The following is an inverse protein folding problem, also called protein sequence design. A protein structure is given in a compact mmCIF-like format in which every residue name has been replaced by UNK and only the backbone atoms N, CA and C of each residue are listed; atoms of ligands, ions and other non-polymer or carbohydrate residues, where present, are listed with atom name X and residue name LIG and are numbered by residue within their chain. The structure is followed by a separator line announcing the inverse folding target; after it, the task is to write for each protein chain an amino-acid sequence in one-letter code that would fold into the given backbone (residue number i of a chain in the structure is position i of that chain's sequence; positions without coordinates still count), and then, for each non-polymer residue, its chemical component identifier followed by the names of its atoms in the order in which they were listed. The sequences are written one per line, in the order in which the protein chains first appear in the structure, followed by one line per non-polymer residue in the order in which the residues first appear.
data_IF_833999012760
#
_entry.id   IF_833999012760
#
_cell.length_a   1.000
_cell.length_b   1.000
_cell.length_c   1.000
_cell.angle_alpha   90.00
_cell.angle_beta   90.00
_cell.angle_gamma   90.00
#
_symmetry.space_group_name_H-M   'P 1'
#
loop_
_entity.id
_entity.type
_entity.pdbx_description
1 polymer ?
#
# COMPACT_ATOMS: atom_id res chain seq x y z
N UNK A 1 27.89 1.23 -9.96
CA UNK A 1 26.79 2.29 -10.58
C UNK A 1 26.00 2.09 -9.56
N UNK A 2 25.01 0.78 -9.37
CA UNK A 2 23.86 1.14 -8.56
C UNK A 2 24.09 0.59 -6.98
N UNK A 3 25.24 0.57 -6.43
CA UNK A 3 25.42 0.43 -5.26
C UNK A 3 25.62 2.04 -4.47
N UNK A 4 26.43 3.04 -5.48
CA UNK A 4 26.44 4.10 -5.44
C UNK A 4 24.96 4.53 -5.40
N UNK A 5 24.55 4.70 -6.20
CA UNK A 5 22.95 5.24 -6.01
C UNK A 5 22.28 4.87 -4.91
N UNK A 6 22.15 3.51 -4.52
CA UNK A 6 21.92 3.21 -3.31
C UNK A 6 22.05 4.10 -2.02
N UNK A 7 23.67 4.47 -1.68
CA UNK A 7 23.94 4.97 -0.89
C UNK A 7 23.30 6.15 -0.98
N UNK A 8 23.23 6.82 -1.72
CA UNK A 8 22.86 7.98 -1.72
C UNK A 8 21.02 8.44 -1.73
N UNK A 9 20.59 7.12 -1.74
CA UNK A 9 18.90 7.50 -1.75
C UNK A 9 18.66 7.12 -0.12
N UNK A 10 19.48 6.47 0.78
CA UNK A 10 19.59 6.35 2.22
C UNK A 10 19.30 7.78 3.15
N UNK A 11 20.01 9.13 3.13
CA UNK A 11 19.80 9.97 3.39
C UNK A 11 18.69 10.67 2.68
N UNK A 12 18.05 10.61 1.68
CA UNK A 12 16.73 10.86 1.52
C UNK A 12 15.76 10.44 1.85
N UNK A 13 15.60 9.13 2.00
CA UNK A 13 14.96 8.45 2.55
C UNK A 13 14.85 8.57 4.14
N UNK A 14 15.77 8.81 4.76
CA UNK A 14 15.52 9.55 6.00
C UNK A 14 15.21 10.89 6.28
N UNK A 15 15.59 12.03 5.47
CA UNK A 15 14.67 13.29 5.45
C UNK A 15 13.41 12.89 5.56
N UNK A 16 12.76 12.39 3.74
CA UNK A 16 11.74 11.98 3.97
C UNK A 16 10.95 11.45 4.65
N UNK A 17 11.16 10.26 5.81
CA UNK A 17 10.38 9.99 6.56
C UNK A 17 10.60 10.65 7.80
N UNK A 18 11.51 11.50 8.52
CA UNK A 18 11.27 12.27 9.45
C UNK A 18 10.38 13.54 9.38
N UNK A 19 10.41 14.10 7.86
CA UNK A 19 9.34 15.24 7.37
C UNK A 19 8.08 14.38 8.13
N UNK A 20 7.74 12.98 7.14
CA UNK A 20 6.69 12.30 7.79
C UNK A 20 6.36 12.37 9.06
N UNK A 21 7.05 12.05 9.64
CA UNK A 21 6.75 11.52 11.01
C UNK A 21 6.50 12.94 11.82
N UNK A 22 7.13 13.59 11.98
CA UNK A 22 7.14 14.95 12.47
C UNK A 22 6.09 15.68 11.83
N UNK A 23 5.43 15.38 10.22
CA UNK A 23 5.31 16.12 10.12
C UNK A 23 2.95 15.70 10.02
N UNK A 24 3.43 14.51 10.07
CA UNK A 24 1.60 14.05 10.26
C UNK A 24 1.65 12.84 10.67
N UNK A 25 2.80 11.99 11.02
CA UNK A 25 2.21 10.53 11.63
C UNK A 25 2.80 11.14 13.00
N UNK A 26 3.18 11.55 13.79
CA UNK A 26 3.08 12.25 15.42
C UNK A 26 2.01 13.11 15.31
N UNK A 27 1.92 14.19 14.83
CA UNK A 27 0.48 14.84 15.33
C UNK A 27 -0.52 14.14 14.95
N UNK A 28 -0.48 13.26 14.41
CA UNK A 28 -1.72 12.04 14.61
C UNK A 28 -1.69 11.04 15.39
N UNK A 29 -0.57 10.52 15.86
CA UNK A 29 -0.77 9.92 16.57
C UNK A 29 -1.28 10.42 17.87
N UNK A 30 -0.29 11.05 18.53
CA UNK A 30 -0.46 11.92 19.66
C UNK A 30 -2.08 12.48 19.84
N UNK A 31 -2.96 12.42 18.58
CA UNK A 31 -4.39 12.94 18.64
C UNK A 31 -4.83 11.88 19.74
N UNK A 32 -5.03 10.61 19.83
CA UNK A 32 -5.27 9.91 20.43
C UNK A 32 -4.90 8.92 21.28
N UNK A 33 -5.72 9.84 23.12
CA UNK A 33 -5.04 9.31 24.29
C UNK A 33 -4.48 8.09 24.38
N UNK A 34 -4.83 6.89 23.63
CA UNK A 34 -4.12 5.91 24.03
C UNK A 34 -3.05 5.74 23.23
N UNK A 35 -2.58 5.92 22.36
CA UNK A 35 -1.15 5.82 21.73
C UNK A 35 -0.48 6.80 21.91
N UNK A 36 -0.73 8.65 22.61
CA UNK A 36 -0.14 9.23 23.33
C UNK A 36 0.37 8.85 24.76
N UNK A 37 -0.19 7.85 25.47
CA UNK A 37 0.43 7.24 26.50
C UNK A 37 0.63 6.04 26.43
N UNK A 38 0.93 5.35 25.04
CA UNK A 38 1.76 4.13 24.48
C UNK A 38 3.00 4.47 24.45
N UNK A 39 3.12 5.86 23.07
CA UNK A 39 4.46 6.50 23.12
C UNK A 39 4.79 7.37 24.18
N UNK A 40 4.60 8.03 25.26
CA UNK A 40 5.03 8.26 26.42
C UNK A 40 5.57 7.33 27.42
N UNK A 41 5.16 6.32 27.07
CA UNK A 41 5.71 4.90 28.19
C UNK A 41 7.08 4.56 27.05
N UNK A 42 6.65 4.37 25.99
CA UNK A 42 8.40 3.97 25.37
C UNK A 42 9.59 5.36 24.68
N UNK A 43 10.23 5.48 25.51
CA UNK A 43 11.27 6.89 24.93
C UNK A 43 11.46 7.05 23.70
N UNK A 44 11.59 6.16 22.68
CA UNK A 44 12.37 5.35 21.29
C UNK A 44 11.31 5.02 20.49
N UNK A 45 10.11 5.62 20.80
CA UNK A 45 8.68 5.22 19.44
C UNK A 45 8.88 6.17 18.41
N UNK A 46 9.27 7.56 18.81
CA UNK A 46 9.51 8.39 17.19
C UNK A 46 10.88 8.10 16.22
N UNK A 47 11.90 7.64 17.60
CA UNK A 47 12.51 6.99 16.88
C UNK A 47 12.86 5.83 15.69
N UNK A 48 11.86 4.77 16.40
CA UNK A 48 11.58 3.96 15.90
C UNK A 48 10.72 3.48 14.40
N UNK A 49 9.98 5.04 14.74
CA UNK A 49 8.58 4.91 13.83
C UNK A 49 9.45 5.64 12.52
N UNK A 50 10.32 6.43 12.65
CA UNK A 50 11.28 7.35 11.61
C UNK A 50 11.86 6.21 11.13
N UNK A 51 13.02 5.53 11.94
CA UNK A 51 13.28 4.08 11.43
C UNK A 51 12.71 3.13 10.29
N UNK A 52 12.26 2.26 11.16
CA UNK A 52 10.94 1.66 10.09
C UNK A 52 10.61 2.54 8.81
N UNK A 53 9.76 3.84 8.51
CA UNK A 53 9.44 4.16 7.50
C UNK A 53 10.86 4.55 6.48
N UNK A 54 12.04 4.91 7.37
CA UNK A 54 13.21 4.86 6.57
C UNK A 54 13.89 3.51 5.22
N UNK A 55 13.44 2.54 6.85
CA UNK A 55 13.63 1.45 5.97
C UNK A 55 12.97 0.93 4.85
N UNK A 56 11.41 1.05 4.96
CA UNK A 56 10.25 0.74 4.22
C UNK A 56 10.89 1.44 2.42
N UNK A 57 11.23 2.79 2.70
CA UNK A 57 11.05 3.51 1.44
C UNK A 57 12.53 3.31 1.03
N UNK A 58 13.95 3.24 1.72
CA UNK A 58 15.02 3.00 1.37
C UNK A 58 14.69 1.36 0.38
N UNK A 59 14.37 0.58 0.98
CA UNK A 59 14.37 -0.51 0.60
C UNK A 59 13.53 -0.85 -0.37
N UNK A 60 11.96 0.02 -0.98
CA UNK A 60 11.76 0.09 -2.01
C UNK A 60 12.74 0.91 -3.20
N UNK A 61 13.27 1.70 -3.30
CA UNK A 61 13.97 2.91 -3.50
C UNK A 61 15.01 1.87 -3.99
N UNK A 62 15.68 0.94 -3.66
CA UNK A 62 17.10 0.15 -4.05
C UNK A 62 16.21 -0.88 -4.99
N UNK A 63 14.86 -1.26 -4.72
CA UNK A 63 14.26 -2.19 -5.50
C UNK A 63 13.87 -1.86 -6.78
N UNK A 64 13.45 -0.98 -6.68
CA UNK A 64 13.16 0.61 -7.93
C UNK A 64 14.22 0.70 -8.89
N UNK A 65 15.44 1.09 -8.27
CA UNK A 65 16.83 1.60 -9.13
C UNK A 65 17.42 0.27 -9.56
N UNK A 66 17.40 -1.10 -9.27
CA UNK A 66 17.29 -2.33 -9.70
C UNK A 66 16.74 -2.54 -10.71
N UNK A 67 15.42 -2.37 -11.06
CA UNK A 67 14.15 -2.78 -11.46
C UNK A 67 14.33 -4.37 -11.90
N UNK A 68 14.59 -4.59 -10.60
CA UNK A 68 14.32 -6.32 -9.95
C UNK A 68 13.71 -6.13 -8.57
N UNK A 69 12.97 -6.81 -8.13
CA UNK A 69 12.19 -6.92 -6.99
C UNK A 69 13.18 -8.35 -6.43
N UNK A 70 13.28 -8.06 -5.18
CA UNK A 70 14.29 -8.98 -4.27
C UNK A 70 12.96 -9.31 -3.16
N UNK A 71 12.83 -10.68 -3.33
CA UNK A 71 11.56 -11.38 -2.69
C UNK A 71 11.88 -11.23 -0.98
N UNK A 72 12.93 -11.31 -0.09
CA UNK A 72 13.57 -11.19 0.42
C UNK A 72 13.56 -9.94 1.19
N UNK A 73 14.11 -8.80 0.88
CA UNK A 73 14.13 -7.70 0.85
C UNK A 73 12.28 -7.01 0.80
N UNK A 74 11.30 -7.63 0.18
CA UNK A 74 10.14 -7.32 -0.02
C UNK A 74 9.70 -7.82 1.21
N UNK A 75 9.68 -8.81 1.18
CA UNK A 75 9.27 -9.67 2.94
C UNK A 75 9.11 -9.01 4.16
N UNK A 76 10.91 -8.68 4.13
CA UNK A 76 11.32 -7.38 4.96
C UNK A 76 10.12 -6.24 5.70
N UNK A 77 10.13 -5.53 3.73
CA UNK A 77 9.45 -4.31 3.69
C UNK A 77 7.68 -4.73 4.40
N UNK A 78 7.33 -5.48 3.88
CA UNK A 78 5.83 -5.80 3.80
C UNK A 78 5.47 -6.24 5.73
N UNK A 79 6.57 -7.12 6.14
CA UNK A 79 6.20 -7.37 7.46
C UNK A 79 6.13 -6.06 8.67
N UNK A 80 7.36 -5.14 8.05
CA UNK A 80 7.58 -4.08 9.04
C UNK A 80 6.04 -2.75 8.91
N UNK A 81 6.24 -2.99 7.66
CA UNK A 81 4.53 -2.33 7.06
C UNK A 81 2.97 -2.45 7.64
N UNK A 82 2.65 -4.04 7.55
CA UNK A 82 2.17 -4.71 8.32
C UNK A 82 1.88 -4.59 9.87
N UNK A 83 3.35 -4.16 10.24
CA UNK A 83 3.59 -4.20 12.11
C UNK A 83 3.00 -2.70 12.19
N UNK A 84 3.10 -1.91 11.29
CA UNK A 84 3.07 -0.74 11.36
C UNK A 84 1.55 -0.06 10.87
N UNK A 85 0.85 -0.26 10.43
CA UNK A 85 -0.22 -0.73 10.24
C UNK A 85 -1.23 -1.20 10.92
N UNK A 86 -0.83 -2.56 11.80
CA UNK A 86 -1.20 -2.85 13.19
C UNK A 86 -1.36 -2.09 14.43
N UNK A 87 -0.32 -1.28 14.51
CA UNK A 87 0.03 -0.61 15.78
C UNK A 87 -1.06 0.36 15.28
N UNK A 88 -1.14 1.86 14.42
CA UNK A 88 -1.62 2.79 14.07
C UNK A 88 -3.36 2.25 13.96
N UNK A 89 -3.62 0.87 13.46
CA UNK A 89 -5.15 1.02 13.48
C UNK A 89 -5.51 0.31 14.92
N UNK A 90 -5.05 -0.55 15.66
CA UNK A 90 -5.86 -1.29 16.94
C UNK A 90 -5.28 -0.15 18.16
N UNK A 91 -4.48 1.19 17.83
CA UNK A 91 -4.28 1.66 19.01
C UNK A 91 -5.42 3.64 18.73
N UNK A 92 -5.97 3.84 17.46
CA UNK A 92 -6.93 4.54 17.49
C UNK A 92 -8.03 4.62 17.97
N UNK A 93 -8.03 4.46 18.93
CA UNK A 93 -9.37 5.28 19.85
C UNK A 93 -10.04 6.41 20.80
N UNK A 94 -10.55 7.07 19.90
CA UNK A 94 -11.29 8.30 20.32
C UNK A 94 -12.48 7.65 21.33
N UNK A 95 -12.80 7.81 22.25
CA UNK A 95 -13.97 7.50 23.17
C UNK A 95 -14.46 6.21 22.98
N UNK A 96 -15.26 6.11 23.56
CA UNK A 96 -15.78 4.37 24.03
C UNK A 96 -17.21 4.42 22.82
N UNK A 97 -17.36 3.46 22.17
CA UNK A 97 -18.41 3.00 21.35
C UNK A 97 -19.67 3.95 20.80
N UNK A 98 -19.11 4.94 20.46
CA UNK A 98 -20.02 5.17 19.04
C UNK A 98 -20.28 4.30 17.62
N UNK A 99 -21.41 4.36 17.06
CA UNK A 99 -21.46 3.47 15.99
C UNK A 99 -22.07 4.84 14.70
N UNK A 100 -20.71 4.94 13.63
CA UNK A 100 -21.49 5.91 12.95
C UNK A 100 -21.39 5.27 11.06
N UNK A 101 -22.66 5.37 10.81
CA UNK A 101 -23.20 4.88 9.67
C UNK A 101 -23.39 5.83 8.52
N UNK A 102 -23.07 6.76 9.08
CA UNK A 102 -22.84 8.14 7.58
C UNK A 102 -21.60 7.66 6.79
N UNK A 103 -21.77 7.23 5.45
CA UNK A 103 -20.86 6.77 4.76
C UNK A 103 -19.64 7.79 4.43
N UNK A 104 -19.96 9.23 4.66
CA UNK A 104 -19.45 10.61 3.98
C UNK A 104 -19.37 11.46 5.05
N UNK A 105 -19.35 11.24 6.58
CA UNK A 105 -19.15 12.09 7.38
C UNK A 105 -17.64 12.52 7.48
N UNK A 106 -17.20 12.01 6.68
CA UNK A 106 -15.82 12.95 6.55
C UNK A 106 -15.70 13.90 5.44
N UNK A 107 -17.13 14.22 4.85
CA UNK A 107 -17.28 15.77 4.15
C UNK A 107 -17.61 16.89 4.79
N UNK A 108 -16.98 16.93 6.19
CA UNK A 108 -17.37 18.10 6.83
C UNK A 108 -16.37 18.59 6.88
N UNK A 109 -16.00 19.63 6.56
CA UNK A 109 -15.16 20.94 6.69
C UNK A 109 -14.46 21.12 8.28
N UNK A 110 -13.52 19.87 8.58
CA UNK A 110 -13.25 20.03 9.61
C UNK A 110 -11.70 19.50 10.05
N UNK A 111 -10.88 20.08 10.01
CA UNK A 111 -9.69 19.72 9.57
C UNK A 111 -8.52 18.46 10.44
N UNK A 112 -9.22 18.58 11.67
CA UNK A 112 -9.38 16.98 12.15
C UNK A 112 -9.54 16.24 12.00
N UNK A 113 -11.03 15.59 11.44
CA UNK A 113 -11.81 14.70 10.51
C UNK A 113 -10.90 14.70 9.48
N UNK A 114 -10.84 15.74 8.12
CA UNK A 114 -10.03 15.44 7.05
C UNK A 114 -8.50 15.03 7.22
N UNK A 115 -7.98 15.31 8.39
CA UNK A 115 -6.44 14.70 8.20
C UNK A 115 -6.39 13.24 8.97
N UNK A 116 -7.34 12.91 9.79
CA UNK A 116 -7.95 11.41 9.82
C UNK A 116 -8.36 10.85 8.55
N UNK A 117 -9.27 10.83 7.67
CA UNK A 117 -9.69 10.37 6.35
C UNK A 117 -8.89 10.20 5.46
N UNK A 118 -7.77 11.21 5.38
CA UNK A 118 -6.93 11.05 4.53
C UNK A 118 -5.80 10.07 4.85
N UNK A 119 -5.39 10.21 6.18
CA UNK A 119 -4.47 9.01 6.90
C UNK A 119 -5.20 7.83 6.68
N UNK A 120 -6.43 7.11 7.00
CA UNK A 120 -6.89 6.06 6.47
C UNK A 120 -7.08 5.96 5.26
N UNK A 121 -7.15 6.86 4.27
CA UNK A 121 -6.84 6.76 2.70
C UNK A 121 -5.23 6.12 2.78
N UNK A 122 -4.38 6.72 3.44
CA UNK A 122 -3.15 6.94 3.20
C UNK A 122 -2.46 5.63 2.97
N UNK A 123 -2.47 5.18 4.39
CA UNK A 123 -2.28 3.67 4.93
C UNK A 123 -2.70 2.42 4.47
N UNK A 124 -3.89 2.44 3.74
CA UNK A 124 -4.37 1.16 2.91
C UNK A 124 -3.97 1.26 1.50
N UNK A 125 -2.98 2.31 0.76
CA UNK A 125 -2.47 2.45 -0.43
C UNK A 125 -1.39 1.40 -0.89
N UNK A 126 -0.55 1.30 0.15
CA UNK A 126 0.70 -0.10 -0.23
C UNK A 126 0.19 -1.10 -0.17
N UNK A 127 -1.48 -1.65 0.50
CA UNK A 127 -1.98 -2.59 1.08
C UNK A 127 -2.91 -3.26 -0.47
N UNK A 128 -3.57 -2.15 -1.02
CA UNK A 128 -3.98 -2.10 -2.27
C UNK A 128 -2.74 -2.52 -3.47
N UNK A 129 -1.89 -2.17 -3.11
CA UNK A 129 -0.60 -2.30 -4.32
C UNK A 129 -0.28 -3.61 -4.20
N UNK A 130 -0.49 -4.48 -2.96
CA UNK A 130 -0.14 -5.64 -2.45
C UNK A 130 -0.90 -6.26 -3.41
N UNK A 131 -2.27 -6.37 -2.66
CA UNK A 131 -3.13 -7.08 -3.53
C UNK A 131 -3.09 -6.91 -5.18
N UNK A 132 -2.47 -5.94 -5.76
CA UNK A 132 -1.96 -5.81 -6.84
C UNK A 132 -1.01 -7.18 -7.43
N UNK A 133 -0.45 -7.76 -6.24
CA UNK A 133 0.76 -8.56 -6.77
C UNK A 133 0.06 -10.07 -6.74
N UNK A 134 -0.94 -10.05 -6.36
CA UNK A 134 -2.09 -11.36 -5.81
C UNK A 134 -2.76 -11.73 -6.17
N UNK A 135 -3.81 -10.58 -6.67
CA UNK A 135 -5.40 -11.00 -7.26
C UNK A 135 -5.70 -10.30 -7.96
N UNK A 136 -6.57 -10.75 -9.32
CA UNK A 136 -7.74 -10.05 -10.04
C UNK A 136 -8.39 -9.05 -9.63
N UNK A 137 -9.18 -7.61 -10.42
CA UNK A 137 -9.82 -6.64 -9.54
C UNK A 137 -10.90 -7.60 -9.00
N UNK A 138 -11.73 -8.27 -9.51
CA UNK A 138 -12.74 -8.91 -8.78
C UNK A 138 -12.16 -9.32 -7.25
N UNK A 139 -11.18 -10.23 -7.19
CA UNK A 139 -10.66 -10.57 -6.18
C UNK A 139 -10.11 -9.90 -4.61
N UNK A 140 -9.68 -8.56 -5.39
CA UNK A 140 -9.32 -7.37 -5.22
C UNK A 140 -10.38 -7.21 -3.93
N UNK A 141 -11.34 -6.76 -4.74
CA UNK A 141 -12.45 -6.69 -3.83
C UNK A 141 -13.32 -6.77 -2.40
N UNK A 142 -13.00 -8.31 -2.83
CA UNK A 142 -13.53 -9.05 -2.12
C UNK A 142 -12.47 -9.04 -0.69
N UNK A 143 -11.65 -9.56 -1.14
CA UNK A 143 -10.21 -9.64 0.12
C UNK A 143 -10.31 -7.99 0.54
N UNK A 144 -10.11 -6.84 -0.24
CA UNK A 144 -10.06 -6.06 0.48
C UNK A 144 -11.50 -5.51 1.15
N UNK A 145 -12.47 -5.87 1.40
CA UNK A 145 -13.56 -5.27 2.33
C UNK A 145 -13.86 -6.51 3.23
N UNK A 146 -13.30 -7.87 2.75
CA UNK A 146 -13.34 -8.72 4.17
C UNK A 146 -12.39 -8.78 4.86
N UNK A 147 -11.18 -7.87 4.66
CA UNK A 147 -10.52 -7.51 5.39
C UNK A 147 -10.69 -6.07 5.93
N UNK A 148 -11.09 -4.96 5.69
CA UNK A 148 -11.15 -4.03 6.00
C UNK A 148 -12.37 -4.30 7.18
N UNK A 149 -13.70 -4.67 6.55
CA UNK A 149 -14.83 -4.94 7.45
C UNK A 149 -13.97 -5.51 8.74
N UNK A 150 -13.16 -6.97 8.53
CA UNK A 150 -12.50 -7.57 9.65
C UNK A 150 -11.60 -6.72 10.73
N UNK A 151 -10.73 -5.74 9.90
CA UNK A 151 -10.59 -4.85 10.78
C UNK A 151 -10.95 -4.07 11.58
N UNK A 152 -12.39 -3.19 10.95
CA UNK A 152 -13.49 -2.64 11.75
C UNK A 152 -14.19 -3.02 12.81
N UNK A 153 -14.69 -4.69 12.82
CA UNK A 153 -15.30 -5.24 13.61
C UNK A 153 -14.30 -6.07 14.71
N UNK A 154 -12.57 -6.10 14.87
CA UNK A 154 -11.86 -6.36 15.64
C UNK A 154 -11.46 -4.77 16.44
N UNK A 155 -11.55 -4.50 16.17
CA UNK A 155 -11.87 -2.80 16.62
C UNK A 155 -12.58 -2.85 17.92
N UNK A 156 -13.94 -2.67 17.21
CA UNK A 156 -15.19 -2.67 17.88
C UNK A 156 -15.21 -3.85 18.90
N UNK A 157 -14.76 -5.11 18.64
CA UNK A 157 -14.68 -5.73 19.51
C UNK A 157 -13.61 -5.72 20.77
N UNK A 158 -12.91 -5.06 20.32
CA UNK A 158 -11.53 -4.89 21.30
C UNK A 158 -11.86 -3.75 21.92
N UNK A 159 -12.64 -2.94 21.89
CA UNK A 159 -12.91 -1.71 22.08
C UNK A 159 -11.31 -0.62 22.19
N UNK A 160 -10.86 -0.91 20.98
CA UNK A 160 -9.80 -0.34 20.64
C UNK A 160 -10.08 0.95 18.81
N UNK A 161 -11.47 0.80 18.63
CA UNK A 161 -11.77 1.73 17.91
C UNK A 161 -13.62 2.32 18.16
N UNK A 162 -14.29 3.00 16.97
CA UNK A 162 -15.53 3.07 16.52
C UNK A 162 -15.74 2.17 15.81
N UNK A 163 -16.89 1.68 14.98
CA UNK A 163 -17.23 0.97 14.07
C UNK A 163 -17.91 2.03 13.26
N UNK A 164 -17.06 2.30 12.36
CA UNK A 164 -17.63 3.97 11.50
C UNK A 164 -17.53 3.30 9.79
N UNK A 165 -18.47 3.29 9.13
CA UNK A 165 -18.54 3.33 7.49
C UNK A 165 -17.90 3.70 6.96
N UNK A 166 -17.21 5.09 7.44
CA UNK A 166 -17.02 5.98 6.32
C UNK A 166 -15.17 5.93 6.08
N UNK A 167 -14.93 4.86 7.61
CA UNK A 167 -13.41 4.17 7.48
C UNK A 167 -13.44 3.40 6.55
N UNK A 168 -14.47 2.53 6.60
CA UNK A 168 -15.14 1.43 5.52
C UNK A 168 -14.30 1.88 4.24
N UNK A 169 -15.33 2.92 3.41
CA UNK A 169 -15.16 2.96 2.37
C UNK A 169 -14.00 4.16 2.07
N UNK A 170 -13.08 4.80 2.91
CA UNK A 170 -11.46 5.70 2.80
C UNK A 170 -10.85 4.38 2.82
N UNK A 171 -10.85 3.51 3.57
CA UNK A 171 -9.80 2.07 3.48
C UNK A 171 -9.88 1.88 1.64
N UNK A 172 -11.23 1.32 1.76
CA UNK A 172 -11.60 1.14 0.48
C UNK A 172 -11.25 1.44 -1.10
N UNK A 173 -11.45 3.04 -1.02
CA UNK A 173 -10.77 4.17 -1.77
C UNK A 173 -9.31 3.83 -1.69
N UNK A 174 -8.32 3.97 -0.77
CA UNK A 174 -6.93 3.54 -0.87
C UNK A 174 -6.76 2.86 -1.44
N UNK A 175 -7.12 1.18 -0.69
CA UNK A 175 -6.66 0.21 -1.85
C UNK A 175 -7.23 0.05 -3.37
N UNK A 176 -7.62 0.78 -3.74
CA UNK A 176 -8.31 0.91 -5.27
C UNK A 176 -7.21 1.59 -5.61
N UNK A 177 -6.46 2.87 -5.26
CA UNK A 177 -5.80 3.71 -5.64
C UNK A 177 -5.00 2.98 -5.65
N UNK A 178 -4.13 2.37 -4.96
CA UNK A 178 -2.87 0.97 -4.68
C UNK A 178 -2.74 0.20 -5.68
N UNK A 179 -4.42 -0.24 -5.58
CA UNK A 179 -3.92 -1.41 -6.79
C UNK A 179 -3.85 -1.14 -8.00
N UNK A 180 -4.58 0.01 -8.55
CA UNK A 180 -4.01 1.26 -9.69
C UNK A 180 -2.65 1.46 -9.63
N UNK A 181 -2.16 1.62 -8.64
CA UNK A 181 -0.65 2.12 -8.80
C UNK A 181 0.26 0.67 -9.09
N UNK A 182 -0.09 -0.22 -8.34
CA UNK A 182 0.25 -1.64 -8.95
C UNK A 182 0.63 -1.61 -10.35
N UNK A 183 -0.09 -1.56 -10.98
CA UNK A 183 0.14 -1.57 -12.84
C UNK A 183 1.37 -0.64 -13.15
N UNK A 184 1.39 0.58 -12.96
CA UNK A 184 2.14 1.81 -12.88
C UNK A 184 3.48 0.56 -12.37
N UNK A 185 4.05 0.53 -11.43
CA UNK A 185 5.24 -0.50 -10.95
C UNK A 185 5.28 -1.51 -11.78
N UNK A 186 4.02 -2.33 -11.71
CA UNK A 186 4.62 -3.41 -12.58
C UNK A 186 5.09 -3.49 -14.42
N UNK A 187 4.56 -2.00 -15.01
CA UNK A 187 5.10 -2.10 -16.09
C UNK A 187 6.76 -2.26 -15.98
N UNK A 188 7.25 -1.60 -15.25
CA UNK A 188 8.46 -1.18 -14.94
C UNK A 188 9.58 -2.57 -14.41
N UNK A 189 9.04 -3.22 -13.95
CA UNK A 189 9.36 -4.58 -13.32
C UNK A 189 9.15 -5.52 -14.57
N UNK A 190 8.58 -5.36 -15.14
CA UNK A 190 8.70 -6.22 -16.43
C UNK A 190 9.59 -6.83 -17.62
N UNK A 191 10.09 -7.95 -16.86
CA UNK A 191 10.81 -8.71 -18.24
C UNK A 191 11.21 -8.26 -19.56
N UNK A 192 12.04 -7.66 -19.93
CA UNK A 192 11.94 -7.39 -21.63
C UNK A 192 11.69 -8.83 -22.34
N UNK A 193 12.01 -9.32 -21.70
CA UNK A 193 12.07 -11.12 -22.04
C UNK A 193 11.28 -11.76 -23.12
N UNK A 194 9.58 -11.42 -21.76
CA UNK A 194 8.36 -11.31 -22.24
C UNK A 194 8.01 -10.52 -23.70
N UNK A 195 7.99 -9.45 -24.01
CA UNK A 195 7.90 -8.80 -24.75
C UNK A 195 8.11 -8.90 -26.14
N UNK A 196 9.55 -9.73 -25.99
CA UNK A 196 10.17 -10.17 -27.38
C UNK A 196 9.41 -11.52 -27.86
N UNK A 197 9.17 -12.50 -27.10
CA UNK A 197 8.73 -13.31 -27.37
C UNK A 197 7.31 -13.40 -27.67
N UNK A 198 6.40 -12.36 -27.34
CA UNK A 198 5.20 -12.16 -27.86
C UNK A 198 4.95 -11.14 -29.38
N UNK A 199 6.06 -10.57 -29.15
CA UNK A 199 6.19 -10.41 -30.52
C UNK A 199 6.76 -11.30 -31.66
N UNK A 200 8.18 -11.93 -31.20
CA UNK A 200 8.33 -13.35 -32.35
C UNK A 200 7.14 -14.18 -32.27
N UNK A 201 6.50 -14.59 -31.59
CA UNK A 201 5.11 -15.56 -31.90
C UNK A 201 4.35 -14.94 -32.37
N UNK A 202 3.75 -13.65 -32.83
CA UNK A 202 2.78 -12.37 -33.21
C UNK A 202 3.37 -12.53 -34.85
N UNK A 203 4.33 -12.67 -34.68
CA UNK A 203 5.10 -12.53 -36.06
C UNK A 203 5.20 -14.41 -36.89
N UNK A 204 5.38 -15.15 -35.91
CA UNK A 204 4.90 -16.13 -37.00
C UNK A 204 3.48 -16.80 -36.53
N UNK A 205 2.23 -16.40 -36.37
CA UNK A 205 1.13 -16.75 -36.40
C UNK A 205 0.59 -15.68 -37.64
N UNK A 206 1.66 -14.53 -38.09
CA UNK A 206 1.17 -14.16 -39.30
C UNK A 206 1.96 -14.79 -40.67
N UNK A 207 2.84 -15.42 -39.98
CA UNK A 207 3.27 -16.25 -41.80
C UNK A 207 2.95 -17.43 -41.66
N UNK A 208 2.27 -17.99 -40.80
CA UNK A 208 1.19 -19.22 -41.12
C UNK A 208 -0.33 -18.73 -41.03
N UNK A 209 -0.74 -18.67 -42.01
CA UNK A 209 -0.68 -19.14 -43.47
C UNK A 209 -1.40 -18.62 -44.50
N UNK A 210 -0.43 -17.61 -45.47
CA UNK A 210 -0.45 -17.45 -46.49
C UNK A 210 -0.05 -18.89 -47.83
N UNK A 211 0.92 -19.97 -47.21
CA UNK A 211 1.26 -21.02 -47.77
C UNK A 211 0.15 -22.16 -48.42
N UNK A 212 -0.65 -22.12 -46.85
CA UNK A 212 -1.79 -23.15 -46.95
C UNK A 212 -3.10 -23.11 -48.28
N UNK A 213 -3.51 -21.88 -48.25
CA UNK A 213 -4.30 -21.59 -49.13
C UNK A 213 -4.27 -21.56 -50.24
N UNK A 214 -3.06 -21.67 -51.17
CA UNK A 214 -2.88 -21.35 -52.38
C UNK A 214 -2.97 -22.94 -53.02
N UNK A 215 -2.18 -23.99 -52.58
CA UNK A 215 -2.59 -25.30 -51.82
C UNK A 215 -4.10 -25.73 -52.16
N UNK A 216 -5.23 -25.48 -51.86
CA UNK A 216 -6.71 -25.93 -51.92
C UNK A 216 -6.84 -25.27 -53.35
N UNK A 217 -6.31 -24.21 -54.10
CA UNK A 217 -7.46 -24.03 -54.95
C UNK A 217 -7.16 -24.81 -56.44
N UNK A 218 -6.34 -25.76 -56.43
CA UNK A 218 -6.20 -26.52 -57.31
C UNK A 218 -6.50 -27.97 -57.35
N UNK A 219 -7.36 -28.42 -56.68
CA UNK A 219 -8.21 -29.42 -56.72
C UNK A 219 -9.15 -29.71 -56.65
#
# INVERSE_FOLDING_TARGET
MLFFWAIIGLPVALVLSLLLTDGIIMPTLSSYDRLATMIERFRFTDELLWLVITFILWSFYVQWLRGKVNVILTYWSISFYLLLLFIVLFTKAPRYRDYNLEPLSFAVRNRAILTEAAMNLLFFIPLGMLYGLFAKWYEMIIIALGTILGIEVLQYLFYLGTFDVSDIVLNFVGCVIGYGAYFLFAKRFRPRNATQQTLVDADLEVEEPVKTRIKRSHK
#
